data_IF_541707288876
#
_entry.id   IF_541707288876
#
_cell.length_a   1.000
_cell.length_b   1.000
_cell.length_c   1.000
_cell.angle_alpha   90.00
_cell.angle_beta   90.00
_cell.angle_gamma   90.00
#
_symmetry.space_group_name_H-M   'P 1'
#
loop_
_entity.id
_entity.type
_entity.pdbx_description
1 polymer ?
#
# COMPACT_ATOMS: atom_id res chain seq x y z
N UNK A 1 27.32 5.36 -14.98
CA UNK A 1 27.25 6.83 -16.53
C UNK A 1 25.93 7.51 -15.60
N UNK A 2 25.67 8.85 -16.24
CA UNK A 2 25.16 9.93 -15.18
C UNK A 2 23.87 9.75 -15.11
N UNK A 3 23.45 9.77 -14.16
CA UNK A 3 21.94 9.14 -13.17
C UNK A 3 21.50 10.04 -14.19
N UNK A 4 20.07 9.23 -15.06
CA UNK A 4 19.07 9.39 -15.57
C UNK A 4 17.76 10.20 -14.85
N UNK A 5 17.58 11.35 -14.17
CA UNK A 5 16.68 11.79 -13.33
C UNK A 5 15.10 12.04 -14.21
N UNK A 6 13.91 11.24 -13.77
CA UNK A 6 12.84 10.85 -14.50
C UNK A 6 12.22 12.36 -14.25
N UNK A 7 12.41 13.00 -15.84
CA UNK A 7 11.69 14.30 -16.17
C UNK A 7 10.32 14.01 -16.67
N UNK A 8 9.52 15.15 -16.68
CA UNK A 8 8.12 15.06 -16.83
C UNK A 8 8.32 14.56 -18.25
N UNK A 9 8.99 15.01 -19.21
CA UNK A 9 8.71 14.37 -20.98
C UNK A 9 8.81 12.88 -21.33
N UNK A 10 8.98 12.34 -19.93
CA UNK A 10 8.92 10.42 -20.35
C UNK A 10 7.79 10.61 -20.15
N UNK A 11 7.12 8.81 -20.53
CA UNK A 11 5.48 8.79 -20.36
C UNK A 11 5.73 7.75 -18.79
N UNK A 12 4.57 8.20 -18.19
CA UNK A 12 4.42 7.33 -17.08
C UNK A 12 4.62 5.97 -17.12
N UNK A 13 4.74 5.55 -18.18
CA UNK A 13 5.17 4.02 -18.19
C UNK A 13 6.44 3.46 -18.48
N UNK A 14 7.00 4.58 -18.98
CA UNK A 14 8.56 4.44 -18.56
C UNK A 14 9.40 4.96 -17.16
N UNK A 15 8.25 5.46 -16.76
CA UNK A 15 8.84 6.14 -15.13
C UNK A 15 8.40 4.98 -14.15
N UNK A 16 7.22 4.32 -14.65
CA UNK A 16 6.80 2.71 -13.94
C UNK A 16 7.63 1.60 -14.62
N UNK A 17 6.99 1.38 -15.55
CA UNK A 17 7.34 -0.36 -15.76
C UNK A 17 8.77 -0.59 -16.55
N UNK A 18 9.55 0.23 -16.83
CA UNK A 18 11.17 -0.31 -17.25
C UNK A 18 11.65 0.98 -16.45
N UNK A 19 11.66 1.31 -15.71
CA UNK A 19 12.27 2.16 -14.16
C UNK A 19 13.28 0.72 -13.59
N UNK A 20 14.03 -0.22 -14.90
CA UNK A 20 15.23 -1.08 -13.94
C UNK A 20 16.32 -0.57 -13.83
N UNK A 21 16.24 0.21 -12.92
CA UNK A 21 17.18 2.10 -12.63
C UNK A 21 18.35 0.95 -12.38
N UNK A 22 18.39 -0.94 -11.78
CA UNK A 22 19.74 -1.15 -11.30
C UNK A 22 19.73 -1.01 -9.98
N UNK A 23 18.56 -0.18 -9.34
CA UNK A 23 18.58 0.45 -8.01
C UNK A 23 18.58 -0.68 -6.91
N UNK A 24 18.89 -1.03 -6.04
CA UNK A 24 18.82 -1.75 -4.88
C UNK A 24 17.26 -1.79 -4.36
N UNK A 25 16.69 -2.14 -4.22
CA UNK A 25 15.45 -1.97 -3.32
C UNK A 25 15.29 -0.91 -2.24
N UNK A 26 14.64 -0.15 -2.33
CA UNK A 26 14.87 1.71 -1.02
C UNK A 26 13.46 0.42 -0.16
N UNK A 27 13.96 0.72 1.29
CA UNK A 27 13.23 -0.14 1.91
C UNK A 27 11.08 0.19 2.08
N UNK A 28 10.83 1.56 1.66
CA UNK A 28 9.45 1.69 1.15
C UNK A 28 9.28 0.85 -0.25
N UNK A 29 10.08 0.39 -0.66
CA UNK A 29 9.38 -0.69 -1.96
C UNK A 29 9.39 -1.75 -1.07
N UNK A 30 10.22 -2.37 -0.65
CA UNK A 30 9.83 -3.28 0.19
C UNK A 30 8.43 -3.29 1.26
N UNK A 31 8.29 -2.46 1.67
CA UNK A 31 7.28 -2.41 2.71
C UNK A 31 5.89 -2.28 1.88
N UNK A 32 5.98 -1.52 0.50
CA UNK A 32 4.77 -1.17 -0.37
C UNK A 32 4.34 -2.74 -0.51
N UNK A 33 5.68 -3.23 -1.05
CA UNK A 33 5.50 -5.53 -1.52
C UNK A 33 4.70 -5.64 -0.37
N UNK A 34 5.40 -5.68 0.45
CA UNK A 34 4.86 -6.32 2.07
C UNK A 34 3.45 -6.25 2.24
N UNK A 35 3.03 -4.96 2.50
CA UNK A 35 1.60 -4.52 2.54
C UNK A 35 0.74 -5.04 1.29
N UNK A 36 0.86 -4.99 -0.03
CA UNK A 36 0.43 -5.29 -1.46
C UNK A 36 -0.08 -7.08 -0.50
N UNK A 37 1.20 -7.71 -0.36
CA UNK A 37 0.92 -8.87 -0.22
C UNK A 37 -0.06 -9.44 0.77
N UNK A 38 0.24 -8.47 2.21
CA UNK A 38 -0.30 -9.30 3.77
C UNK A 38 -1.66 -8.40 3.75
N UNK A 39 -1.73 -6.96 3.24
CA UNK A 39 -3.01 -6.64 3.11
C UNK A 39 -4.57 -7.58 3.10
N UNK A 40 -4.91 -8.05 2.29
CA UNK A 40 -5.81 -9.05 2.41
C UNK A 40 -5.96 -9.44 3.06
N UNK A 41 -4.90 -10.67 3.95
CA UNK A 41 -5.02 -11.64 4.62
C UNK A 41 -5.10 -10.81 6.27
N UNK A 42 -4.42 -9.87 6.25
CA UNK A 42 -4.50 -9.50 7.86
C UNK A 42 -5.86 -8.51 7.86
N UNK A 43 -5.85 -7.85 6.78
CA UNK A 43 -7.91 -7.43 7.17
C UNK A 43 -8.61 -8.16 7.41
N UNK A 44 -8.85 -8.99 6.73
CA UNK A 44 -9.82 -9.91 6.55
C UNK A 44 -9.86 -11.18 8.14
N UNK A 45 -8.35 -11.60 8.81
CA UNK A 45 -8.32 -11.86 10.04
C UNK A 45 -8.40 -10.72 10.94
N UNK A 46 -8.17 -9.04 10.78
CA UNK A 46 -9.01 -8.33 11.48
C UNK A 46 -10.31 -8.21 11.62
N UNK A 47 -11.02 -7.83 10.62
CA UNK A 47 -12.35 -8.32 10.57
C UNK A 47 -13.02 -9.62 11.47
N UNK A 48 -12.72 -10.78 11.03
CA UNK A 48 -12.94 -11.73 12.12
C UNK A 48 -12.75 -11.43 13.33
N UNK A 49 -11.71 -11.07 13.76
CA UNK A 49 -11.63 -10.63 15.45
C UNK A 49 -12.27 -9.72 16.11
N UNK A 50 -12.46 -9.02 14.89
CA UNK A 50 -13.54 -7.80 15.52
C UNK A 50 -14.92 -8.64 15.68
N UNK A 51 -15.83 -9.58 15.00
CA UNK A 51 -16.63 -10.63 15.24
C UNK A 51 -16.15 -10.80 16.58
N UNK A 52 -15.32 -11.42 16.58
CA UNK A 52 -15.08 -12.42 17.89
C UNK A 52 -15.13 -12.11 19.00
N UNK A 53 -14.38 -10.90 18.55
CA UNK A 53 -14.50 -9.70 20.49
C UNK A 53 -15.95 -9.23 20.65
N UNK A 54 -16.76 -9.73 19.95
CA UNK A 54 -18.08 -8.90 19.62
C UNK A 54 -18.23 -7.69 20.00
N UNK A 55 -17.67 -6.53 19.11
CA UNK A 55 -17.56 -5.02 18.32
C UNK A 55 -19.01 -5.55 17.54
N UNK A 56 -18.82 -6.29 16.66
CA UNK A 56 -20.38 -6.23 15.70
C UNK A 56 -20.81 -7.91 15.46
N UNK A 57 -21.98 -7.76 14.79
CA UNK A 57 -22.73 -9.00 14.23
C UNK A 57 -21.58 -9.47 13.20
N UNK A 58 -21.84 -11.06 12.64
CA UNK A 58 -21.59 -11.79 11.23
C UNK A 58 -21.27 -10.90 9.99
N UNK A 59 -22.54 -9.93 9.91
CA UNK A 59 -23.53 -9.58 8.68
C UNK A 59 -22.58 -8.29 8.52
N UNK A 60 -22.03 -7.56 9.43
CA UNK A 60 -20.94 -6.59 9.31
C UNK A 60 -20.02 -7.27 9.66
N UNK A 61 -19.00 -7.94 9.28
CA UNK A 61 -17.73 -8.85 8.79
C UNK A 61 -16.98 -8.11 7.30
N UNK A 62 -18.36 -8.23 6.54
CA UNK A 62 -17.35 -7.53 5.35
C UNK A 62 -17.41 -6.15 5.36
N UNK A 63 -18.55 -5.52 5.46
CA UNK A 63 -18.40 -3.98 5.76
C UNK A 63 -17.46 -3.59 6.39
N UNK A 64 -16.53 -4.02 7.37
CA UNK A 64 -15.67 -3.48 8.21
C UNK A 64 -14.16 -4.24 7.72
N UNK A 65 -14.21 -5.24 7.04
CA UNK A 65 -12.98 -5.23 5.75
C UNK A 65 -12.92 -4.45 5.37
N UNK A 66 -13.99 -4.07 4.24
CA UNK A 66 -14.20 -3.16 3.24
C UNK A 66 -13.16 -1.35 3.90
N UNK A 67 -13.85 -1.34 5.13
CA UNK A 67 -13.76 -0.19 6.19
C UNK A 67 -11.78 -0.24 6.17
N UNK A 68 -11.38 -1.13 6.63
CA UNK A 68 -10.05 -1.69 6.98
C UNK A 68 -9.18 -1.32 6.00
N UNK A 69 -9.71 -1.87 4.63
CA UNK A 69 -9.29 -1.70 3.08
C UNK A 69 -8.80 -0.07 2.78
N UNK A 70 -10.35 0.41 2.96
CA UNK A 70 -10.09 1.81 2.42
C UNK A 70 -9.39 2.33 3.94
N UNK A 71 -9.08 2.64 5.02
CA UNK A 71 -8.41 3.22 6.12
C UNK A 71 -7.15 2.93 5.84
N UNK A 72 -6.30 1.30 6.00
CA UNK A 72 -4.94 1.20 5.10
C UNK A 72 -4.44 1.56 4.03
N UNK A 73 -5.42 1.77 2.81
CA UNK A 73 -4.84 2.72 1.89
C UNK A 73 -4.89 3.88 2.35
N UNK A 74 -5.42 4.48 2.51
CA UNK A 74 -5.21 5.90 2.70
C UNK A 74 -4.17 6.12 4.11
N UNK A 75 -3.97 5.44 4.81
CA UNK A 75 -2.90 5.21 5.85
C UNK A 75 -1.76 5.46 5.00
N UNK A 76 -1.36 4.62 4.28
CA UNK A 76 -0.17 4.16 3.35
C UNK A 76 0.14 5.54 2.43
N UNK A 77 -0.92 6.15 2.08
CA UNK A 77 -1.34 7.02 1.36
C UNK A 77 -0.88 8.10 1.21
N UNK A 78 -0.73 8.78 3.04
CA UNK A 78 -0.75 9.63 3.95
C UNK A 78 0.50 9.72 3.98
N UNK A 79 1.23 8.39 4.77
CA UNK A 79 2.67 8.02 5.02
C UNK A 79 3.28 8.49 3.66
N UNK A 80 3.40 8.10 2.56
CA UNK A 80 4.17 8.30 1.53
C UNK A 80 3.86 10.00 1.32
N UNK A 81 2.58 10.44 1.58
CA UNK A 81 2.73 12.09 0.93
C UNK A 81 3.61 12.79 2.25
N UNK A 82 3.98 12.34 3.45
CA UNK A 82 4.68 13.02 4.40
C UNK A 82 6.08 12.79 4.00
N UNK A 83 6.48 11.10 3.99
CA UNK A 83 7.80 10.91 3.72
C UNK A 83 8.77 11.02 2.79
N UNK A 84 7.90 11.60 1.43
CA UNK A 84 8.27 11.52 0.36
C UNK A 84 7.29 13.21 -0.56
N UNK A 85 6.81 13.59 -0.14
CA UNK A 85 5.91 14.81 -0.57
C UNK A 85 7.05 16.15 -0.06
N UNK A 86 8.05 16.14 -1.40
CA UNK A 86 8.09 17.53 -1.83
C UNK A 86 7.45 17.63 -2.91
#
# INVERSE_FOLDING_TARGET
MPKEIPTEEKSVRERGTYANDGNDPTLASYLSSLFFLLSVPAFVTLAYGGYWAGLYGESAVVPAFAGLLVAGLAGVFAVMHVTTGR
#
